data_IF_328003227498
#
_entry.id   IF_328003227498
#
_cell.length_a   1.000
_cell.length_b   1.000
_cell.length_c   1.000
_cell.angle_alpha   90.00
_cell.angle_beta   90.00
_cell.angle_gamma   90.00
#
_symmetry.space_group_name_H-M   'P 1'
#
loop_
_entity.id
_entity.type
_entity.pdbx_description
1 polymer ?
#
# COMPACT_ATOMS: atom_id res chain seq x y z
N UNK A 1 26.51 3.70 -35.92
CA UNK A 1 27.16 3.16 -33.85
C UNK A 1 25.60 3.56 -33.82
N UNK A 2 25.30 2.36 -32.82
CA UNK A 2 23.89 2.34 -31.83
C UNK A 2 23.61 3.50 -30.68
N UNK A 3 22.65 4.08 -30.76
CA UNK A 3 23.13 4.72 -28.91
C UNK A 3 23.67 4.17 -28.05
N UNK A 4 24.26 4.40 -27.37
CA UNK A 4 24.58 3.66 -25.72
C UNK A 4 22.69 4.26 -24.50
N UNK A 5 22.62 3.28 -24.13
CA UNK A 5 21.39 3.54 -23.61
C UNK A 5 21.88 2.11 -21.72
N UNK A 6 20.80 3.24 -20.73
CA UNK A 6 20.95 2.30 -19.47
C UNK A 6 19.34 2.23 -19.21
N UNK A 7 19.46 1.48 -18.51
CA UNK A 7 18.29 1.58 -17.10
C UNK A 7 18.79 1.45 -15.99
N UNK A 8 17.85 2.33 -15.19
CA UNK A 8 18.81 2.36 -13.59
C UNK A 8 17.81 2.36 -12.56
N UNK A 9 17.74 0.65 -12.37
CA UNK A 9 16.25 1.11 -11.34
C UNK A 9 16.62 1.21 -9.64
N UNK A 10 15.73 2.17 -9.38
CA UNK A 10 16.24 3.06 -8.07
C UNK A 10 15.50 1.92 -6.95
N UNK A 11 16.45 1.77 -5.81
CA UNK A 11 16.04 1.23 -4.62
C UNK A 11 16.30 2.08 -3.29
N UNK A 12 15.53 1.93 -2.06
CA UNK A 12 16.31 1.91 -0.94
C UNK A 12 16.39 1.06 -0.13
N UNK A 13 15.88 0.07 -0.17
CA UNK A 13 15.40 -1.38 0.51
C UNK A 13 15.34 -2.58 -0.52
N UNK A 14 15.32 -3.55 0.44
CA UNK A 14 15.55 -5.23 -0.86
C UNK A 14 13.93 -5.92 -0.24
N UNK A 15 13.26 -6.23 -1.04
CA UNK A 15 12.14 -6.82 -0.33
C UNK A 15 11.66 -8.15 -1.58
N UNK A 16 10.80 -9.11 -1.00
CA UNK A 16 10.22 -10.13 -2.13
C UNK A 16 9.55 -9.22 -3.17
N UNK A 17 8.69 -8.28 -3.03
CA UNK A 17 8.03 -7.87 -4.10
C UNK A 17 9.08 -6.77 -5.11
N UNK A 18 9.68 -5.92 -4.46
CA UNK A 18 11.15 -5.79 -4.98
C UNK A 18 12.00 -6.25 -5.73
N UNK A 19 12.24 -7.22 -5.55
CA UNK A 19 12.98 -8.67 -6.04
C UNK A 19 12.37 -8.51 -7.39
N UNK A 20 10.61 -9.10 -7.03
CA UNK A 20 10.24 -9.50 -8.94
C UNK A 20 10.04 -8.26 -9.58
N UNK A 21 10.03 -7.14 -9.30
CA UNK A 21 9.73 -5.54 -10.14
C UNK A 21 10.86 -5.51 -10.40
N UNK A 22 12.33 -5.85 -9.70
CA UNK A 22 13.39 -6.35 -11.12
C UNK A 22 13.95 -6.85 -11.63
N UNK A 23 13.15 -8.17 -11.18
CA UNK A 23 13.14 -9.28 -12.34
C UNK A 23 12.27 -9.00 -13.43
N UNK A 24 11.43 -8.39 -13.42
CA UNK A 24 10.10 -7.70 -14.71
C UNK A 24 10.84 -6.80 -15.21
N UNK A 25 11.37 -5.40 -14.88
CA UNK A 25 12.16 -4.89 -15.22
C UNK A 25 13.46 -4.77 -16.22
N UNK A 26 14.10 -6.33 -15.22
CA UNK A 26 15.38 -6.59 -16.35
C UNK A 26 14.93 -7.40 -17.35
N UNK A 27 13.77 -7.91 -17.23
CA UNK A 27 13.20 -8.69 -18.62
C UNK A 27 12.98 -7.64 -20.00
N UNK A 28 12.06 -6.70 -19.27
CA UNK A 28 11.63 -5.28 -20.20
C UNK A 28 13.55 -4.95 -20.82
N UNK A 29 14.66 -4.80 -20.63
CA UNK A 29 14.78 -4.21 -21.00
C UNK A 29 16.64 -5.50 -21.26
N UNK A 30 16.18 -5.78 -22.71
CA UNK A 30 17.40 -6.63 -23.23
C UNK A 30 18.88 -6.20 -23.55
N UNK A 31 18.29 -5.11 -24.43
CA UNK A 31 19.87 -4.29 -25.02
C UNK A 31 20.16 -3.39 -24.43
N UNK A 32 19.74 -2.38 -23.57
CA UNK A 32 20.40 -1.65 -22.77
C UNK A 32 20.98 -2.34 -21.39
N UNK A 33 22.06 -1.53 -21.08
CA UNK A 33 23.05 -2.08 -19.96
C UNK A 33 22.12 -1.89 -18.65
N UNK A 34 22.02 -2.43 -17.78
CA UNK A 34 21.08 -2.86 -16.41
C UNK A 34 21.93 -2.16 -15.35
N UNK A 35 21.78 -0.80 -14.31
CA UNK A 35 22.06 -0.98 -13.09
C UNK A 35 20.83 -0.73 -11.74
N UNK A 36 21.86 -1.06 -10.83
CA UNK A 36 20.81 -1.07 -9.65
C UNK A 36 21.12 0.53 -9.09
N UNK A 37 20.42 1.42 -8.53
CA UNK A 37 20.88 2.34 -8.07
C UNK A 37 20.44 2.13 -6.80
N UNK A 38 20.99 2.20 -5.77
CA UNK A 38 20.82 2.18 -4.20
C UNK A 38 21.45 3.23 -3.60
N UNK A 39 20.36 3.54 -2.72
CA UNK A 39 20.40 4.69 -1.48
C UNK A 39 21.01 3.95 -0.61
N UNK A 40 22.31 3.91 -0.42
CA UNK A 40 22.29 3.64 0.48
C UNK A 40 23.04 5.02 1.95
N UNK A 41 22.38 5.76 1.61
CA UNK A 41 22.97 7.53 2.77
C UNK A 41 22.88 6.46 4.42
N UNK A 42 22.04 5.38 4.41
CA UNK A 42 22.34 4.98 6.11
C UNK A 42 22.98 4.13 6.20
N UNK A 43 24.38 3.46 5.26
CA UNK A 43 25.40 2.91 5.07
C UNK A 43 25.42 1.59 5.25
N UNK A 44 24.14 0.98 4.65
CA UNK A 44 23.95 -0.31 4.70
C UNK A 44 23.29 -0.74 3.37
N UNK A 45 23.74 -1.73 2.91
CA UNK A 45 23.07 -2.20 1.41
C UNK A 45 22.46 -3.82 1.88
N UNK A 46 21.33 -3.67 1.29
CA UNK A 46 20.27 -4.62 1.92
C UNK A 46 19.51 -5.73 0.33
N UNK A 47 20.91 -5.44 -0.50
CA UNK A 47 20.72 -6.54 -1.79
C UNK A 47 21.10 -7.25 -1.57
N UNK A 48 20.56 -8.44 -1.82
CA UNK A 48 21.02 -10.02 -2.12
C UNK A 48 22.33 -10.27 -2.31
N UNK A 49 23.16 -10.68 -1.67
CA UNK A 49 25.01 -11.11 -2.36
C UNK A 49 25.03 -11.69 -3.39
N UNK A 50 23.67 -12.42 -3.65
CA UNK A 50 23.93 -13.30 -5.18
C UNK A 50 23.58 -12.57 -6.44
N UNK A 51 22.67 -11.01 -6.37
CA UNK A 51 22.54 -10.26 -7.01
C UNK A 51 23.72 -8.98 -7.21
N UNK A 52 24.17 -8.72 -5.63
CA UNK A 52 25.61 -7.73 -5.58
C UNK A 52 26.60 -8.40 -6.92
N UNK A 53 26.73 -9.48 -6.96
CA UNK A 53 28.01 -10.78 -7.19
C UNK A 53 27.77 -10.60 -8.96
N UNK A 54 26.71 -10.02 -9.36
CA UNK A 54 26.01 -10.45 -11.14
C UNK A 54 25.49 -9.16 -11.36
N UNK A 55 25.21 -8.10 -10.60
CA UNK A 55 24.53 -6.87 -11.40
C UNK A 55 25.50 -5.50 -11.18
N UNK A 56 25.68 -4.77 -11.91
CA UNK A 56 26.13 -3.20 -11.51
C UNK A 56 25.15 -2.68 -11.15
N UNK A 57 25.74 -2.58 -9.43
CA UNK A 57 25.15 -1.73 -8.64
C UNK A 57 25.93 -0.27 -8.84
N UNK A 58 24.99 1.09 -8.41
CA UNK A 58 25.68 2.11 -8.40
C UNK A 58 25.24 2.73 -6.96
N UNK A 59 26.28 2.81 -5.93
CA UNK A 59 25.61 3.32 -4.79
C UNK A 59 25.77 4.71 -4.87
N UNK A 60 24.77 5.52 -3.92
CA UNK A 60 24.56 6.84 -4.11
C UNK A 60 23.98 7.19 -2.92
N UNK A 61 25.40 7.44 -2.19
CA UNK A 61 25.10 8.00 -0.56
C UNK A 61 25.01 9.26 -0.79
N UNK A 62 24.28 9.96 0.43
CA UNK A 62 23.89 11.73 0.31
C UNK A 62 25.30 12.34 0.19
N UNK A 63 26.58 11.91 0.81
CA UNK A 63 27.48 12.74 0.64
C UNK A 63 28.34 12.96 -0.76
N UNK A 64 28.17 11.93 -1.61
CA UNK A 64 28.58 12.27 -3.06
C UNK A 64 27.48 13.31 -3.55
N UNK A 65 26.10 12.87 -3.56
CA UNK A 65 25.14 14.54 -3.53
C UNK A 65 25.60 16.04 -3.23
N UNK A 66 26.33 15.75 -1.34
CA UNK A 66 27.01 16.94 -1.29
C UNK A 66 28.23 17.49 -1.94
N UNK A 67 29.02 16.25 -2.01
CA UNK A 67 30.37 16.53 -3.13
C UNK A 67 29.96 17.20 -4.00
N UNK A 68 28.83 16.51 -5.14
CA UNK A 68 28.65 17.65 -6.80
C UNK A 68 28.12 19.22 -5.97
N UNK A 69 28.24 19.25 -4.47
CA UNK A 69 27.90 20.94 -4.52
C UNK A 69 25.95 21.27 -4.79
N UNK A 70 25.16 20.20 -4.81
CA UNK A 70 23.82 20.05 -4.21
C UNK A 70 23.44 20.24 -2.92
N UNK A 71 22.43 21.29 -2.90
CA UNK A 71 21.14 21.19 -1.66
C UNK A 71 21.27 19.84 -1.45
N UNK A 72 21.31 19.40 0.51
CA UNK A 72 20.64 18.12 0.77
C UNK A 72 20.49 18.94 2.08
N UNK A 73 19.71 17.58 2.90
CA UNK A 73 18.86 18.07 3.62
C UNK A 73 19.75 18.21 5.65
N UNK A 74 20.84 18.49 5.37
CA UNK A 74 21.89 19.05 6.82
C UNK A 74 21.85 20.23 6.34
N UNK A 75 20.98 20.80 5.49
CA UNK A 75 20.41 22.46 5.71
C UNK A 75 19.08 22.46 6.49
N UNK A 76 19.34 23.47 7.24
CA UNK A 76 18.11 23.66 8.29
C UNK A 76 16.69 23.95 7.38
N UNK A 77 15.84 23.35 7.62
CA UNK A 77 14.51 23.73 6.81
C UNK A 77 13.96 22.78 5.43
N UNK A 78 15.04 21.78 4.67
CA UNK A 78 14.83 21.06 3.08
C UNK A 78 14.74 20.02 3.68
N UNK A 79 13.76 19.78 2.13
CA UNK A 79 12.48 18.76 1.90
C UNK A 79 13.49 17.84 1.24
N UNK A 80 13.56 16.54 1.94
CA UNK A 80 12.84 14.94 1.76
C UNK A 80 14.19 13.89 1.08
N UNK A 81 15.45 13.93 1.19
CA UNK A 81 16.06 12.92 0.36
C UNK A 81 15.52 12.70 -0.67
N UNK A 82 16.00 11.10 -1.30
CA UNK A 82 15.89 10.83 -2.69
C UNK A 82 14.02 10.78 -3.15
N UNK A 83 13.43 10.38 -2.47
CA UNK A 83 12.06 10.76 -2.53
C UNK A 83 11.63 12.04 -3.05
N UNK A 84 12.09 13.08 -2.74
CA UNK A 84 12.18 14.42 -2.70
C UNK A 84 12.30 15.17 -4.24
N UNK A 85 13.72 14.44 -3.93
CA UNK A 85 14.90 14.65 -5.04
C UNK A 85 15.07 13.15 -6.04
N UNK A 86 14.12 12.75 -6.69
CA UNK A 86 14.39 11.98 -7.43
C UNK A 86 14.89 12.20 -8.74
N UNK A 87 15.62 13.33 -9.08
CA UNK A 87 16.46 13.54 -10.16
C UNK A 87 18.30 13.19 -9.29
N UNK A 88 18.64 13.23 -7.87
CA UNK A 88 19.69 13.20 -7.33
C UNK A 88 20.73 11.82 -8.07
N UNK A 89 19.52 10.65 -8.01
CA UNK A 89 20.19 9.67 -8.65
C UNK A 89 21.05 9.64 -9.73
N UNK A 90 19.31 9.95 -10.81
CA UNK A 90 19.97 10.11 -12.29
C UNK A 90 21.37 11.34 -12.26
N UNK A 91 21.50 11.86 -11.48
CA UNK A 91 22.44 13.41 -11.79
C UNK A 91 23.94 12.85 -11.45
N UNK A 92 24.00 11.95 -10.31
CA UNK A 92 24.90 11.08 -10.16
C UNK A 92 25.85 10.48 -11.06
N UNK A 93 24.50 9.55 -11.33
CA UNK A 93 24.54 8.54 -12.41
C UNK A 93 25.51 9.28 -13.58
N UNK A 94 25.41 9.89 -14.23
CA UNK A 94 25.31 10.90 -15.85
C UNK A 94 26.69 11.00 -15.94
N UNK A 95 27.17 12.23 -14.80
CA UNK A 95 27.69 12.47 -14.56
C UNK A 95 29.65 11.26 -14.51
N UNK A 96 29.47 10.38 -13.82
CA UNK A 96 30.31 9.17 -13.44
C UNK A 96 30.20 8.49 -14.83
N UNK A 97 29.03 8.02 -15.81
CA UNK A 97 28.93 7.35 -16.86
C UNK A 97 28.55 7.74 -18.21
N UNK A 98 29.72 8.64 -18.76
CA UNK A 98 29.93 9.93 -19.65
C UNK A 98 29.72 9.24 -20.97
N UNK A 99 29.61 8.19 -21.30
CA UNK A 99 29.47 7.30 -22.31
C UNK A 99 27.51 6.71 -22.68
N UNK A 100 26.81 7.00 -21.84
CA UNK A 100 25.54 6.60 -22.21
C UNK A 100 24.84 8.10 -22.79
N UNK A 101 24.03 7.77 -24.22
CA UNK A 101 23.28 8.62 -24.73
C UNK A 101 21.77 8.92 -24.05
N UNK A 102 21.06 7.75 -23.89
CA UNK A 102 19.85 7.65 -22.90
C UNK A 102 19.75 7.09 -21.70
N UNK A 103 18.86 7.30 -20.74
CA UNK A 103 18.72 6.56 -19.28
C UNK A 103 17.26 6.60 -18.99
N UNK A 104 16.98 5.54 -18.79
CA UNK A 104 15.75 5.42 -17.81
C UNK A 104 15.82 4.84 -16.15
N UNK A 105 15.31 6.41 -16.08
CA UNK A 105 15.13 6.21 -14.10
C UNK A 105 14.06 5.52 -13.77
N UNK A 106 13.95 4.31 -12.73
CA UNK A 106 12.85 3.91 -12.27
C UNK A 106 12.49 3.37 -11.35
N UNK A 107 11.69 3.60 -9.90
CA UNK A 107 11.42 3.14 -8.88
C UNK A 107 11.30 1.92 -8.56
N UNK A 108 11.29 1.37 -7.56
CA UNK A 108 11.68 0.35 -7.02
C UNK A 108 10.38 -0.46 -6.87
N UNK A 109 9.07 0.33 -6.77
CA UNK A 109 7.63 -0.17 -6.58
C UNK A 109 6.81 0.21 -8.32
N UNK A 110 7.72 0.51 -9.17
CA UNK A 110 6.70 0.35 -10.46
C UNK A 110 7.32 -1.18 -10.44
N UNK A 111 6.13 -1.61 -11.80
CA UNK A 111 5.50 -2.52 -12.24
C UNK A 111 6.05 -2.35 -13.47
N UNK A 112 7.08 -2.65 -14.28
CA UNK A 112 7.18 -2.79 -16.07
C UNK A 112 6.49 -3.87 -17.01
N UNK A 113 5.79 -3.75 -17.66
CA UNK A 113 4.72 -4.53 -18.48
C UNK A 113 5.34 -4.25 -19.87
N UNK A 114 6.20 -3.44 -20.53
CA UNK A 114 6.41 -2.58 -21.67
C UNK A 114 7.90 -2.62 -22.22
N UNK A 115 8.00 -2.51 -23.18
CA UNK A 115 9.48 -3.08 -23.85
C UNK A 115 10.37 -1.81 -23.84
N UNK A 116 11.05 -1.62 -22.71
CA UNK A 116 12.28 -0.22 -22.25
C UNK A 116 12.62 0.01 -24.12
N UNK A 117 13.18 -1.00 -23.92
CA UNK A 117 14.16 -1.17 -25.47
C UNK A 117 13.75 -0.21 -26.60
N UNK A 118 12.24 -0.60 -26.93
CA UNK A 118 11.55 -0.02 -28.03
C UNK A 118 11.43 1.34 -27.91
N UNK A 119 11.21 2.03 -26.39
CA UNK A 119 11.07 3.87 -25.90
C UNK A 119 12.43 4.04 -26.67
N UNK A 120 13.58 3.81 -26.18
CA UNK A 120 14.83 4.23 -26.56
C UNK A 120 14.85 4.50 -27.69
N UNK A 121 14.82 3.35 -28.57
CA UNK A 121 14.53 3.26 -30.18
C UNK A 121 13.94 4.33 -30.74
N UNK A 122 12.81 4.39 -29.98
CA UNK A 122 11.76 5.89 -30.92
C UNK A 122 12.28 7.09 -30.38
N UNK A 123 13.06 7.32 -29.20
CA UNK A 123 14.01 8.52 -28.64
C UNK A 123 15.05 9.22 -29.75
N UNK A 124 15.58 7.96 -29.73
CA UNK A 124 16.65 7.84 -30.56
C UNK A 124 16.17 8.15 -31.80
N UNK A 125 15.30 7.89 -32.91
CA UNK A 125 14.92 7.95 -33.96
C UNK A 125 14.28 9.65 -34.17
N UNK A 126 13.24 9.83 -33.16
CA UNK A 126 12.45 11.27 -33.06
C UNK A 126 13.59 12.43 -32.34
N UNK A 127 14.43 12.27 -31.95
CA UNK A 127 15.44 12.88 -30.86
C UNK A 127 14.18 13.98 -29.88
N UNK A 128 13.73 12.60 -29.24
CA UNK A 128 13.22 13.02 -28.08
C UNK A 128 14.24 13.30 -26.68
N UNK A 129 14.01 14.19 -25.70
CA UNK A 129 15.52 14.42 -24.95
C UNK A 129 14.27 13.85 -23.68
N UNK A 130 12.80 13.94 -23.44
CA UNK A 130 12.46 13.08 -22.27
C UNK A 130 10.97 12.72 -22.57
N UNK A 131 10.98 11.60 -21.77
CA UNK A 131 9.36 10.62 -21.98
C UNK A 131 9.29 10.60 -20.44
N UNK A 132 8.10 11.42 -19.93
CA UNK A 132 7.25 11.02 -18.84
C UNK A 132 5.80 11.42 -18.83
N UNK A 133 5.22 10.78 -17.68
CA UNK A 133 3.78 11.39 -17.10
C UNK A 133 3.31 12.96 -16.92
N UNK A 134 3.49 13.53 -18.10
CA UNK A 134 2.78 14.92 -17.70
C UNK A 134 2.05 15.20 -16.49
N UNK A 135 2.22 16.48 -15.44
CA UNK A 135 0.83 16.52 -14.57
C UNK A 135 0.48 17.72 -14.66
N UNK A 136 -1.16 17.29 -15.32
CA UNK A 136 -1.70 18.88 -15.92
C UNK A 136 -1.89 19.74 -14.59
N UNK A 137 -2.05 19.54 -13.40
CA UNK A 137 -2.86 20.29 -12.40
C UNK A 137 -2.28 21.43 -12.40
N UNK A 138 -3.12 22.44 -12.33
CA UNK A 138 -2.72 23.91 -11.72
C UNK A 138 -2.08 23.78 -10.74
N UNK A 139 -1.12 25.43 -10.84
CA UNK A 139 0.20 25.24 -10.06
C UNK A 139 -1.26 25.48 -8.22
N UNK A 140 -1.72 26.45 -8.19
CA UNK A 140 -3.27 26.50 -6.86
C UNK A 140 -3.28 24.90 -6.79
N UNK A 141 -3.70 23.88 -7.34
CA UNK A 141 -4.07 22.78 -7.32
C UNK A 141 -3.02 22.17 -6.66
N UNK A 142 -1.73 22.01 -7.29
CA UNK A 142 -0.69 21.57 -6.79
C UNK A 142 -0.05 21.10 -5.21
N UNK A 143 0.14 20.61 -4.71
CA UNK A 143 0.32 20.18 -3.69
C UNK A 143 2.22 21.10 -2.70
N UNK A 144 2.68 21.08 -4.05
CA UNK A 144 3.85 21.30 -3.92
C UNK A 144 4.40 22.95 -4.89
N UNK A 145 3.57 22.95 -5.18
CA UNK A 145 3.33 24.54 -5.49
C UNK A 145 4.45 25.54 -4.90
N UNK A 146 4.24 25.50 -3.44
CA UNK A 146 4.90 26.43 -2.40
C UNK A 146 6.24 26.16 -2.41
N UNK A 147 6.63 25.01 -2.64
CA UNK A 147 8.38 24.42 -2.83
C UNK A 147 8.97 25.08 -3.81
N UNK A 148 8.51 25.64 -5.40
CA UNK A 148 9.11 26.12 -6.00
C UNK A 148 9.12 27.92 -5.87
N UNK A 149 8.50 28.21 -4.86
CA UNK A 149 8.81 29.73 -4.66
C UNK A 149 10.03 30.37 -4.72
N UNK A 150 10.61 31.13 -5.03
CA UNK A 150 11.98 31.97 -5.23
C UNK A 150 12.54 31.55 -6.33
N UNK A 151 11.85 30.30 -6.97
CA UNK A 151 12.98 29.85 -8.18
C UNK A 151 12.03 29.96 -8.98
N UNK A 152 10.63 29.28 -9.23
CA UNK A 152 10.21 30.00 -10.59
C UNK A 152 8.77 30.97 -10.42
N UNK A 153 8.41 31.25 -10.82
CA UNK A 153 6.91 32.42 -11.41
C UNK A 153 6.10 31.53 -11.19
N UNK A 154 5.22 31.57 -9.94
CA UNK A 154 4.31 31.03 -9.53
C UNK A 154 3.06 31.66 -10.46
N UNK A 155 2.90 32.84 -10.83
CA UNK A 155 2.02 33.46 -11.66
C UNK A 155 2.00 32.80 -12.86
N UNK A 156 3.17 32.30 -13.14
CA UNK A 156 3.11 31.48 -14.38
C UNK A 156 3.23 29.84 -14.30
N UNK A 157 2.69 29.21 -15.78
CA UNK A 157 2.50 27.88 -15.55
C UNK A 157 3.63 27.21 -15.04
N UNK A 158 4.07 26.26 -13.90
CA UNK A 158 5.18 25.63 -14.03
C UNK A 158 4.81 24.26 -14.70
N UNK A 159 5.59 23.60 -15.34
CA UNK A 159 5.49 22.39 -15.75
C UNK A 159 5.94 21.38 -14.85
N UNK A 160 5.01 20.49 -14.60
CA UNK A 160 5.15 19.20 -14.36
C UNK A 160 5.07 17.99 -14.29
N UNK A 161 5.61 16.49 -13.69
CA UNK A 161 5.52 15.40 -14.28
C UNK A 161 6.09 14.24 -13.06
N UNK A 162 5.20 13.42 -13.70
CA UNK A 162 5.04 12.32 -12.24
C UNK A 162 6.29 11.26 -12.90
N UNK A 163 7.55 10.96 -12.44
CA UNK A 163 8.86 10.39 -12.31
C UNK A 163 8.91 9.14 -11.85
N UNK A 164 7.92 8.53 -11.65
CA UNK A 164 8.34 7.17 -11.16
C UNK A 164 8.90 6.15 -11.85
N UNK A 165 8.51 6.13 -13.21
CA UNK A 165 9.59 6.24 -14.44
C UNK A 165 9.56 6.77 -15.43
N UNK A 166 10.81 7.02 -15.97
CA UNK A 166 10.92 8.38 -16.73
C UNK A 166 12.18 8.29 -17.48
N UNK A 167 12.41 8.54 -18.96
CA UNK A 167 13.58 8.47 -19.58
C UNK A 167 14.13 9.68 -20.05
N UNK A 168 15.05 9.87 -20.16
CA UNK A 168 16.12 11.26 -20.57
C UNK A 168 17.08 10.73 -21.35
N UNK A 169 17.09 11.93 -22.07
CA UNK A 169 18.62 11.90 -23.27
C UNK A 169 19.88 12.77 -22.04
N UNK A 170 20.60 12.01 -22.68
CA UNK A 170 22.09 12.59 -22.07
C UNK A 170 22.13 14.38 -21.85
N UNK A 171 21.47 15.01 -22.97
CA UNK A 171 21.32 16.52 -22.68
C UNK A 171 20.34 16.92 -21.77
N UNK A 172 19.00 16.42 -21.20
CA UNK A 172 18.52 16.78 -20.65
C UNK A 172 19.06 16.45 -19.12
N UNK A 173 19.32 15.35 -19.33
CA UNK A 173 19.82 14.48 -18.03
C UNK A 173 21.18 15.89 -17.12
N UNK A 174 21.98 16.27 -18.22
CA UNK A 174 22.80 17.16 -17.75
C UNK A 174 22.42 18.89 -17.69
N UNK A 175 21.42 18.78 -18.30
CA UNK A 175 20.61 20.31 -17.99
C UNK A 175 20.00 20.24 -16.81
N UNK A 176 19.21 18.96 -15.97
CA UNK A 176 18.70 19.01 -14.77
C UNK A 176 19.81 19.30 -13.50
N UNK A 177 20.71 18.31 -13.67
CA UNK A 177 21.94 18.57 -13.06
C UNK A 177 22.34 20.23 -13.22
N UNK A 178 22.68 20.84 -14.18
CA UNK A 178 23.15 22.20 -14.13
C UNK A 178 22.26 23.47 -13.37
N UNK A 179 20.84 22.86 -13.63
CA UNK A 179 20.01 23.50 -13.48
C UNK A 179 19.41 23.50 -11.74
N UNK A 180 19.62 22.51 -10.91
CA UNK A 180 20.26 21.90 -9.74
C UNK A 180 20.82 22.57 -9.30
N UNK A 181 22.39 22.65 -9.82
CA UNK A 181 23.21 23.43 -9.20
C UNK A 181 23.10 25.18 -8.75
N UNK A 182 22.58 25.52 -10.08
CA UNK A 182 22.70 26.97 -10.09
C UNK A 182 21.35 27.29 -8.94
N UNK A 183 20.19 26.42 -8.49
CA UNK A 183 19.80 26.64 -7.72
C UNK A 183 20.41 26.34 -6.19
N UNK A 184 21.07 25.05 -6.21
CA UNK A 184 21.76 25.36 -5.06
C UNK A 184 22.80 26.08 -4.63
N UNK A 185 23.32 27.01 -5.96
CA UNK A 185 24.25 28.36 -5.25
C UNK A 185 23.22 29.42 -5.20
N UNK A 186 21.76 29.51 -5.82
CA UNK A 186 20.48 30.49 -5.27
C UNK A 186 20.45 30.63 -3.72
N UNK A 187 20.18 29.12 -3.65
CA UNK A 187 19.26 28.96 -2.27
C UNK A 187 20.23 29.39 -1.58
N UNK A 188 21.73 29.29 -1.54
CA UNK A 188 22.88 29.59 -0.41
C UNK A 188 22.82 31.08 -0.32
N UNK A 189 22.77 31.61 -1.84
CA UNK A 189 23.11 32.72 -1.17
C UNK A 189 22.18 34.05 -1.32
N UNK A 190 20.32 33.20 -1.19
CA UNK A 190 19.34 33.91 -1.04
C UNK A 190 19.08 33.70 0.20
N UNK A 191 19.31 32.40 0.85
CA UNK A 191 19.18 31.84 2.31
C UNK A 191 17.60 32.01 1.63
N UNK A 192 17.28 30.94 0.51
CA UNK A 192 15.81 30.36 0.28
C UNK A 192 15.35 29.18 1.05
N UNK A 193 14.28 29.39 1.97
CA UNK A 193 13.79 28.35 2.50
C UNK A 193 12.74 27.13 2.26
N UNK A 194 12.82 27.54 0.60
CA UNK A 194 12.45 26.74 0.02
C UNK A 194 12.84 25.67 -0.70
N UNK A 195 12.66 24.98 -1.41
CA UNK A 195 13.38 23.55 -2.34
C UNK A 195 12.59 23.16 -3.21
N UNK A 196 12.40 23.49 -4.50
CA UNK A 196 11.92 22.92 -5.74
C UNK A 196 11.57 21.09 -5.65
N UNK A 197 10.49 20.40 -5.47
CA UNK A 197 10.33 18.97 -5.93
C UNK A 197 11.07 18.88 -7.19
N UNK A 198 11.71 17.47 -7.36
CA UNK A 198 12.14 16.72 -8.64
C UNK A 198 11.40 16.68 -9.73
N UNK A 199 9.93 16.72 -9.50
CA UNK A 199 9.00 16.50 -10.68
C UNK A 199 8.79 18.08 -11.25
N UNK A 200 8.75 19.14 -10.42
CA UNK A 200 8.99 20.47 -11.26
C UNK A 200 10.07 20.70 -12.00
N UNK A 201 11.49 19.93 -11.61
CA UNK A 201 12.88 20.48 -12.11
C UNK A 201 12.80 19.63 -13.60
N UNK A 202 12.86 18.74 -13.06
CA UNK A 202 12.99 17.72 -14.63
C UNK A 202 12.13 17.91 -15.61
N UNK A 203 10.94 18.13 -15.46
CA UNK A 203 9.63 18.97 -16.35
C UNK A 203 9.94 20.17 -16.80
N UNK A 204 9.96 21.13 -16.11
CA UNK A 204 10.03 22.62 -16.02
C UNK A 204 11.15 23.03 -16.89
N UNK A 205 12.98 22.68 -16.36
CA UNK A 205 13.90 22.94 -17.05
C UNK A 205 13.82 22.35 -18.56
N UNK A 206 13.60 21.56 -18.49
CA UNK A 206 13.39 20.27 -19.91
C UNK A 206 13.19 21.24 -20.57
N UNK A 207 11.25 21.11 -20.86
CA UNK A 207 10.37 21.95 -21.38
C UNK A 207 10.94 23.81 -21.57
N UNK A 208 11.09 24.43 -20.75
CA UNK A 208 12.11 26.11 -20.94
C UNK A 208 12.98 26.01 -21.69
N UNK A 209 13.98 24.92 -21.74
CA UNK A 209 14.88 24.73 -22.25
C UNK A 209 14.12 24.28 -23.64
N UNK A 210 13.48 24.40 -24.53
CA UNK A 210 13.02 23.76 -25.45
C UNK A 210 13.11 22.46 -25.99
N UNK A 211 13.73 21.94 -24.85
CA UNK A 211 13.87 20.37 -25.67
C UNK A 211 12.55 19.71 -25.69
N UNK A 212 13.11 18.23 -26.50
CA UNK A 212 11.55 17.56 -26.98
C UNK A 212 10.87 16.96 -25.78
N UNK A 213 9.81 16.83 -25.25
CA UNK A 213 9.55 16.01 -24.72
C UNK A 213 8.12 14.74 -25.30
N UNK A 214 7.94 13.61 -24.78
CA UNK A 214 6.87 13.07 -25.60
C UNK A 214 6.05 12.59 -23.94
N UNK A 215 4.96 12.22 -23.74
CA UNK A 215 3.80 11.83 -22.86
C UNK A 215 4.30 10.00 -22.65
N UNK A 216 3.95 10.03 -21.55
CA UNK A 216 4.85 8.39 -21.42
C UNK A 216 3.39 7.40 -21.68
N UNK A 217 1.94 7.86 -21.92
CA UNK A 217 1.03 7.28 -22.18
C UNK A 217 0.97 6.96 -24.21
N UNK A 218 1.92 7.32 -24.50
CA UNK A 218 2.09 7.54 -25.97
C UNK A 218 2.67 5.98 -25.96
N UNK A 219 3.35 5.38 -25.26
CA UNK A 219 3.98 4.19 -25.32
C UNK A 219 3.67 2.89 -24.58
N UNK A 220 2.18 3.51 -24.28
CA UNK A 220 1.04 2.55 -23.24
C UNK A 220 -0.09 2.20 -23.91
N UNK A 221 -0.55 0.59 -23.38
CA UNK A 221 -2.15 0.37 -23.95
C UNK A 221 -2.64 1.11 -23.46
N UNK A 222 -2.73 1.54 -21.51
CA UNK A 222 -3.67 1.96 -20.56
C UNK A 222 -2.00 2.19 -19.56
N UNK A 223 -3.02 4.15 -18.97
CA UNK A 223 -1.82 4.50 -17.93
C UNK A 223 -2.78 4.41 -16.79
N UNK A 224 -3.71 3.96 -16.28
CA UNK A 224 -4.81 4.10 -15.48
C UNK A 224 -4.05 3.52 -14.49
N UNK A 225 -3.22 2.57 -14.03
CA UNK A 225 -2.81 2.05 -12.48
C UNK A 225 -1.49 2.97 -12.48
N UNK A 226 -0.40 3.85 -13.12
CA UNK A 226 0.17 4.62 -12.76
C UNK A 226 0.03 6.13 -12.02
N UNK A 227 0.02 6.51 -10.96
CA UNK A 227 -0.30 7.77 -10.23
C UNK A 227 0.65 7.49 -8.98
N UNK A 228 -0.25 8.37 -8.03
CA UNK A 228 1.18 8.24 -6.65
C UNK A 228 -0.17 7.10 -5.60
N UNK A 229 -1.11 7.29 -5.88
CA UNK A 229 -1.79 6.91 -5.62
C UNK A 229 -3.12 6.06 -6.42
N UNK A 230 -3.69 4.92 -6.21
CA UNK A 230 -4.13 4.08 -5.22
C UNK A 230 -2.64 3.15 -4.85
N UNK A 231 -2.27 2.84 -4.13
CA UNK A 231 -1.18 1.58 -4.42
C UNK A 231 -1.65 0.44 -4.85
N UNK A 232 -1.17 -0.45 -5.24
CA UNK A 232 -0.95 -2.30 -5.76
C UNK A 232 -0.99 -3.18 -5.14
N UNK A 233 -1.49 -4.46 -5.08
CA UNK A 233 -0.99 -5.04 -4.84
C UNK A 233 -0.36 -6.18 -6.29
N UNK A 234 1.02 -6.68 -5.59
CA UNK A 234 1.46 -7.48 -6.78
C UNK A 234 0.38 -8.56 -7.55
N UNK A 235 0.04 -9.40 -6.78
CA UNK A 235 -1.19 -10.00 -7.26
C UNK A 235 -2.59 -9.50 -7.63
N UNK A 236 -2.66 -8.35 -8.28
CA UNK A 236 -3.24 -7.54 -8.82
C UNK A 236 -2.52 -7.26 -10.61
N UNK A 237 -1.28 -7.78 -10.80
CA UNK A 237 -0.55 -7.48 -11.94
C UNK A 237 -0.92 -8.57 -12.91
N UNK A 238 -1.40 -8.16 -13.86
CA UNK A 238 -1.53 -9.26 -15.04
C UNK A 238 -0.74 -9.43 -15.60
N UNK A 239 0.17 -10.56 -16.14
CA UNK A 239 1.41 -10.08 -16.86
C UNK A 239 0.72 -10.68 -18.44
N UNK A 240 1.33 -9.72 -19.11
CA UNK A 240 1.34 -10.17 -20.40
C UNK A 240 0.17 -9.93 -21.58
N UNK A 241 -0.67 -8.92 -20.29
CA UNK A 241 -2.32 -8.48 -21.24
C UNK A 241 -1.74 -7.30 -22.23
N UNK A 242 -1.39 -6.54 -21.38
CA UNK A 242 -1.05 -5.14 -21.96
C UNK A 242 0.22 -4.41 -21.83
N UNK A 243 0.63 -3.57 -22.33
CA UNK A 243 1.96 -2.72 -22.37
C UNK A 243 1.62 -1.50 -21.72
N UNK A 244 2.14 -1.60 -20.68
CA UNK A 244 2.14 -0.54 -19.23
C UNK A 244 2.71 -0.69 -18.21
N UNK A 245 2.44 0.61 -17.61
CA UNK A 245 3.42 0.62 -16.03
C UNK A 245 2.79 0.77 -15.09
N UNK A 246 2.61 0.50 -13.70
CA UNK A 246 2.07 0.00 -12.82
C UNK A 246 2.55 0.63 -11.41
N UNK A 247 1.94 1.88 -10.95
CA UNK A 247 2.47 2.24 -9.89
C UNK A 247 1.52 2.99 -8.91
N UNK A 248 2.06 2.93 -7.50
CA UNK A 248 3.27 2.04 -7.12
C UNK A 248 2.55 1.01 -6.29
N UNK A 249 4.00 -0.24 -6.64
CA UNK A 249 3.25 -1.55 -6.15
C UNK A 249 3.97 -2.35 -5.17
N UNK A 250 2.97 -2.59 -4.22
CA UNK A 250 3.45 -3.31 -2.88
C UNK A 250 3.30 -4.58 -2.55
N UNK A 251 3.30 -5.00 -1.20
CA UNK A 251 2.59 -6.21 -1.00
C UNK A 251 1.81 -5.79 0.48
N UNK A 252 1.05 -6.74 0.98
CA UNK A 252 -0.06 -6.16 1.31
C UNK A 252 0.70 -5.98 3.47
N UNK A 253 0.60 -4.72 3.41
CA UNK A 253 1.02 -3.44 4.14
C UNK A 253 0.50 -2.51 5.13
N UNK A 254 0.96 -1.74 5.44
CA UNK A 254 0.16 -0.58 5.99
C UNK A 254 0.56 0.38 4.97
N UNK A 255 1.11 0.83 4.37
CA UNK A 255 1.64 1.36 2.91
C UNK A 255 -0.01 1.14 1.75
N UNK A 256 -0.17 -0.08 1.70
CA UNK A 256 -1.75 -0.73 0.67
C UNK A 256 -2.64 -0.18 1.32
N UNK A 257 -2.39 -0.41 2.88
CA UNK A 257 -3.88 -0.10 3.56
C UNK A 257 -4.04 1.35 3.89
N UNK A 258 -3.36 2.09 4.03
CA UNK A 258 -3.26 3.60 4.44
C UNK A 258 -4.22 4.11 2.85
N UNK A 259 -3.14 3.95 2.21
CA UNK A 259 -3.70 4.26 0.48
C UNK A 259 -4.83 3.53 -0.30
N UNK A 260 -5.42 2.90 0.37
CA UNK A 260 -6.71 1.98 -0.09
C UNK A 260 -7.86 2.12 0.63
N UNK A 261 -7.86 2.70 1.89
CA UNK A 261 -8.75 2.08 2.82
C UNK A 261 -8.84 3.29 3.96
N UNK A 262 -7.38 4.35 3.86
CA UNK A 262 -7.68 5.34 4.62
C UNK A 262 -7.85 6.57 3.88
N UNK A 263 -6.54 6.85 2.80
CA UNK A 263 -6.81 8.09 2.03
C UNK A 263 -8.14 7.76 0.71
N UNK A 264 -8.76 9.18 0.88
CA UNK A 264 -9.66 9.12 -0.27
C UNK A 264 -9.07 9.88 -1.45
N UNK A 265 -8.16 9.27 -1.97
CA UNK A 265 -7.70 9.28 -3.28
C UNK A 265 -8.06 8.29 -4.27
N UNK A 266 -8.48 8.22 -5.43
CA UNK A 266 -8.84 7.31 -6.39
C UNK A 266 -8.65 5.80 -5.60
N UNK A 267 -8.90 5.69 -4.81
CA UNK A 267 -9.12 4.15 -3.85
C UNK A 267 -10.30 3.35 -3.80
N UNK A 268 -10.03 2.02 -2.61
CA UNK A 268 -10.71 1.34 -2.62
C UNK A 268 -12.07 1.68 -1.91
N UNK A 269 -12.01 2.97 -0.88
CA UNK A 269 -12.89 3.56 -0.46
C UNK A 269 -13.41 4.75 -1.19
N UNK A 270 -12.98 5.18 -2.65
CA UNK A 270 -13.43 6.49 -2.79
C UNK A 270 -14.58 6.60 -3.38
N UNK A 271 -15.83 6.92 -3.87
CA UNK A 271 -16.84 7.80 -4.16
C UNK A 271 -17.16 6.63 -5.23
N UNK A 272 -16.46 7.91 -6.39
CA UNK A 272 -16.41 7.17 -7.67
C UNK A 272 -16.41 5.20 -7.69
N UNK A 273 -14.93 5.07 -7.33
CA UNK A 273 -14.50 3.62 -7.33
C UNK A 273 -15.98 2.63 -6.94
N UNK A 274 -16.29 3.11 -6.18
CA UNK A 274 -17.37 2.09 -5.49
C UNK A 274 -18.83 2.13 -6.36
N UNK A 275 -19.06 3.49 -6.97
CA UNK A 275 -19.98 3.32 -7.55
C UNK A 275 -19.63 2.89 -9.19
N UNK A 276 -18.47 2.90 -9.54
CA UNK A 276 -18.48 2.20 -10.64
C UNK A 276 -18.32 0.79 -10.52
N UNK A 277 -17.77 0.48 -9.65
CA UNK A 277 -17.82 -1.37 -8.63
C UNK A 277 -16.46 -1.36 -8.93
N UNK A 278 -15.63 -0.67 -9.37
CA UNK A 278 -14.41 -1.01 -9.05
C UNK A 278 -14.04 -1.31 -7.81
N UNK A 279 -14.00 -1.50 -6.51
CA UNK A 279 -13.91 -1.55 -5.85
C UNK A 279 -13.79 -2.46 -5.35
N UNK A 280 -15.04 -2.97 -5.57
CA UNK A 280 -15.00 -4.84 -5.45
C UNK A 280 -14.94 -5.77 -6.58
N UNK A 281 -14.20 -5.11 -7.38
CA UNK A 281 -14.04 -5.62 -8.55
C UNK A 281 -12.49 -5.64 -8.12
N UNK A 282 -11.41 -5.24 -7.58
CA UNK A 282 -10.34 -5.27 -7.06
C UNK A 282 -10.32 -6.04 -5.78
N UNK A 283 -11.30 -5.51 -5.08
CA UNK A 283 -11.28 -6.63 -3.53
C UNK A 283 -11.82 -8.38 -4.25
N UNK A 284 -11.96 -8.70 -4.96
CA UNK A 284 -12.48 -9.71 -5.48
C UNK A 284 -11.04 -10.29 -6.16
N UNK A 285 -10.36 -9.83 -7.12
CA UNK A 285 -8.77 -9.71 -7.29
C UNK A 285 -7.94 -9.54 -6.17
N UNK A 286 -8.07 -9.08 -5.17
CA UNK A 286 -6.98 -9.47 -4.16
C UNK A 286 -7.35 -10.85 -3.87
N UNK A 287 -8.65 -11.06 -3.06
CA UNK A 287 -9.63 -12.08 -2.90
C UNK A 287 -8.57 -12.32 -0.72
N UNK A 288 -8.46 -11.41 0.07
CA UNK A 288 -8.16 -11.50 1.00
C UNK A 288 -9.45 -10.44 2.10
N UNK A 289 -9.07 -11.23 3.19
CA UNK A 289 -10.68 -11.08 3.98
C UNK A 289 -10.25 -9.75 5.04
N UNK A 290 -8.89 -9.26 5.25
CA UNK A 290 -9.13 -7.78 5.73
C UNK A 290 -9.12 -6.86 4.80
N UNK A 291 -9.10 -6.89 3.18
CA UNK A 291 -9.89 -6.08 2.59
C UNK A 291 -11.03 -5.64 2.45
N UNK A 292 -12.08 -7.52 1.89
CA UNK A 292 -13.48 -7.19 2.43
C UNK A 292 -13.84 -6.58 3.45
N UNK A 293 -13.65 -6.83 4.74
CA UNK A 293 -13.35 -6.30 5.99
C UNK A 293 -13.52 -5.10 5.93
N UNK A 294 -13.13 -4.38 5.52
CA UNK A 294 -12.44 -2.65 5.67
C UNK A 294 -13.35 -2.26 4.61
N UNK A 295 -13.48 -2.96 3.41
CA UNK A 295 -14.15 -2.22 2.51
C UNK A 295 -15.89 -2.20 3.01
N UNK A 296 -16.15 -3.54 3.45
CA UNK A 296 -17.55 -3.74 4.28
C UNK A 296 -17.51 -2.67 5.24
N UNK A 297 -16.64 -2.19 6.08
CA UNK A 297 -17.05 -1.25 7.31
C UNK A 297 -16.98 0.01 7.02
N UNK A 298 -16.30 0.32 5.70
CA UNK A 298 -16.26 1.89 4.60
C UNK A 298 -18.09 2.15 4.93
N UNK A 299 -17.71 3.33 5.74
CA UNK A 299 -19.37 4.25 5.96
C UNK A 299 -20.20 4.12 4.69
N UNK A 300 -19.41 4.51 3.68
CA UNK A 300 -20.21 4.54 2.59
C UNK A 300 -20.83 2.77 1.82
N UNK A 301 -19.88 1.98 2.11
CA UNK A 301 -20.95 0.59 1.76
C UNK A 301 -21.37 0.57 2.78
N UNK A 302 -21.20 0.55 4.08
CA UNK A 302 -21.89 -0.03 5.19
C UNK A 302 -23.18 0.64 5.13
N UNK A 303 -23.34 1.55 5.59
CA UNK A 303 -24.57 2.95 5.59
C UNK A 303 -25.49 2.26 4.04
N UNK A 304 -25.16 1.51 3.34
CA UNK A 304 -26.09 1.15 1.82
C UNK A 304 -26.21 -0.64 2.13
N UNK A 305 -27.42 -1.20 2.30
CA UNK A 305 -27.41 -2.40 2.83
C UNK A 305 -27.15 -3.23 1.64
N UNK A 306 -27.37 -2.82 0.01
CA UNK A 306 -27.32 -3.14 -1.28
C UNK A 306 -26.22 -3.69 -1.22
N UNK A 307 -25.24 -1.87 -1.50
CA UNK A 307 -23.45 -2.49 -1.45
C UNK A 307 -22.87 -3.30 -0.45
N UNK A 308 -23.15 -3.18 0.64
CA UNK A 308 -22.80 -4.18 1.81
C UNK A 308 -23.08 -5.45 1.75
N UNK A 309 -24.29 -6.26 1.25
CA UNK A 309 -24.40 -7.14 0.96
C UNK A 309 -23.81 -7.91 0.15
N UNK A 310 -23.84 -6.89 -1.40
CA UNK A 310 -22.74 -7.37 -2.55
C UNK A 310 -21.33 -7.79 -1.94
N UNK A 311 -20.74 -7.23 -1.09
CA UNK A 311 -19.00 -7.41 -0.68
C UNK A 311 -19.63 -8.62 0.54
N UNK A 312 -20.27 -8.78 0.83
CA UNK A 312 -20.22 -10.20 2.05
C UNK A 312 -20.38 -11.24 1.17
N UNK A 313 -20.98 -11.31 -0.13
CA UNK A 313 -21.82 -12.29 -0.98
C UNK A 313 -20.15 -12.80 -1.72
N UNK A 314 -19.42 -11.14 -2.11
CA UNK A 314 -18.50 -11.80 -3.12
C UNK A 314 -17.05 -12.24 -1.91
N UNK A 315 -17.16 -12.05 -0.76
CA UNK A 315 -16.01 -12.63 0.04
C UNK A 315 -16.79 -14.06 0.25
N UNK A 316 -18.10 -14.86 0.59
CA UNK A 316 -18.38 -15.86 0.61
C UNK A 316 -18.40 -16.66 -0.38
N UNK A 317 -18.57 -15.84 -1.73
CA UNK A 317 -17.82 -16.65 -3.36
C UNK A 317 -16.78 -16.98 -3.21
N UNK A 318 -15.62 -16.09 -3.01
CA UNK A 318 -14.39 -16.44 -3.43
C UNK A 318 -12.94 -16.49 -2.13
N UNK A 319 -13.61 -16.43 -0.54
CA UNK A 319 -12.61 -16.52 -0.20
C UNK A 319 -12.97 -18.39 0.21
N UNK A 320 -11.67 -18.79 0.87
CA UNK A 320 -11.48 -20.83 1.30
C UNK A 320 -11.29 -20.49 2.41
N UNK A 321 -11.40 -21.96 3.10
CA UNK A 321 -10.66 -22.39 4.34
C UNK A 321 -11.70 -21.83 5.39
N UNK A 322 -10.76 -21.03 6.60
CA UNK A 322 -11.18 -20.21 8.28
C UNK A 322 -11.45 -18.88 7.22
N UNK A 323 -11.24 -18.21 6.41
CA UNK A 323 -11.12 -16.99 5.97
C UNK A 323 -13.10 -16.86 5.20
N UNK A 324 -13.33 -18.31 4.72
CA UNK A 324 -14.78 -18.54 3.91
C UNK A 324 -15.56 -18.63 5.49
N UNK A 325 -14.59 -19.30 6.53
CA UNK A 325 -15.85 -19.72 7.51
C UNK A 325 -16.05 -18.38 8.55
N UNK A 326 -15.13 -17.57 8.48
CA UNK A 326 -15.30 -15.84 8.76
C UNK A 326 -16.61 -15.33 7.82
N UNK A 327 -16.23 -15.19 7.10
CA UNK A 327 -17.14 -14.59 6.02
C UNK A 327 -18.83 -15.28 5.88
N UNK A 328 -18.70 -16.86 6.14
CA UNK A 328 -20.05 -17.39 6.61
C UNK A 328 -21.27 -16.72 6.67
N UNK A 329 -22.68 -16.69 6.93
CA UNK A 329 -23.56 -16.89 7.37
C UNK A 329 -23.77 -17.20 9.10
N UNK A 330 -23.76 -16.37 9.64
CA UNK A 330 -23.43 -16.59 11.85
C UNK A 330 -24.69 -16.88 12.11
N UNK A 331 -24.77 -17.36 13.49
CA UNK A 331 -26.11 -16.69 13.94
C UNK A 331 -26.56 -15.09 14.70
N UNK A 332 -27.51 -14.81 14.65
CA UNK A 332 -27.87 -13.69 15.12
C UNK A 332 -28.66 -13.75 16.76
N UNK A 333 -27.99 -14.07 17.78
CA UNK A 333 -28.16 -13.79 19.10
C UNK A 333 -28.60 -12.28 19.36
N UNK A 334 -29.90 -12.73 20.34
CA UNK A 334 -30.73 -11.47 20.99
C UNK A 334 -29.63 -11.00 21.74
N UNK A 335 -29.20 -10.07 21.64
CA UNK A 335 -27.56 -8.98 22.12
C UNK A 335 -28.30 -8.17 23.03
N UNK A 336 -29.38 -7.60 23.15
CA UNK A 336 -30.44 -5.98 23.55
C UNK A 336 -30.37 -6.01 24.93
N UNK A 337 -29.91 -7.56 25.27
CA UNK A 337 -29.90 -6.88 27.23
C UNK A 337 -28.49 -6.91 27.22
N UNK A 338 -27.90 -7.90 26.77
CA UNK A 338 -26.24 -7.84 26.70
C UNK A 338 -25.60 -6.51 26.36
N UNK A 339 -25.79 -5.85 25.79
CA UNK A 339 -25.17 -4.63 25.28
C UNK A 339 -25.40 -3.68 26.02
N UNK A 340 -26.43 -3.88 27.01
CA UNK A 340 -26.17 -2.74 28.04
C UNK A 340 -25.82 -2.68 29.24
N UNK A 341 -24.46 -3.53 29.37
CA UNK A 341 -23.33 -3.89 30.32
C UNK A 341 -21.98 -3.87 29.68
N UNK A 342 -22.19 -3.41 28.29
CA UNK A 342 -20.70 -3.02 27.57
C UNK A 342 -20.76 -1.86 26.89
N UNK A 343 -19.59 -0.87 27.18
CA UNK A 343 -19.10 0.12 26.60
C UNK A 343 -18.90 0.18 24.89
N UNK A 344 -19.67 0.29 23.76
CA UNK A 344 -19.35 0.46 22.74
C UNK A 344 -20.13 1.31 21.78
N UNK A 345 -19.35 1.96 21.15
CA UNK A 345 -20.39 3.30 20.06
C UNK A 345 -21.11 2.52 19.01
N UNK A 346 -20.30 1.22 18.34
CA UNK A 346 -21.02 1.05 17.19
C UNK A 346 -21.45 -0.65 17.70
N UNK A 347 -22.14 -1.26 18.56
CA UNK A 347 -22.53 -2.38 18.59
C UNK A 347 -22.47 -3.40 17.61
N UNK A 348 -23.58 -2.72 16.78
CA UNK A 348 -24.25 -3.34 15.25
C UNK A 348 -22.49 -3.96 14.44
N UNK A 349 -21.18 -3.46 14.76
CA UNK A 349 -20.21 -3.10 14.02
C UNK A 349 -19.66 -4.56 14.68
N UNK A 350 -19.71 -4.75 15.60
CA UNK A 350 -18.69 -6.43 16.55
C UNK A 350 -19.62 -7.41 16.24
N UNK A 351 -20.40 -7.68 16.42
CA UNK A 351 -21.64 -8.53 15.37
C UNK A 351 -21.82 -8.58 13.90
N UNK A 352 -21.42 -7.91 13.20
CA UNK A 352 -20.93 -7.76 11.58
C UNK A 352 -21.27 -9.16 10.99
N UNK A 353 -21.63 -9.32 9.84
CA UNK A 353 -20.94 -10.17 9.41
C UNK A 353 -19.86 -10.68 8.85
N UNK A 354 -18.39 -9.16 8.61
CA UNK A 354 -17.20 -9.29 8.66
C UNK A 354 -16.65 -8.50 9.64
N UNK A 355 -15.25 -8.83 10.09
CA UNK A 355 -15.03 -8.27 11.41
C UNK A 355 -14.31 -6.78 10.94
N UNK A 356 -14.23 -6.31 11.72
CA UNK A 356 -14.35 -5.06 11.99
C UNK A 356 -12.03 -4.54 12.79
N UNK A 357 -11.80 -3.62 11.75
CA UNK A 357 -10.83 -3.18 11.68
C UNK A 357 -10.59 -1.83 12.28
N UNK A 358 -11.65 -0.63 12.05
CA UNK A 358 -11.53 0.11 13.54
C UNK A 358 -11.79 0.57 14.42
N UNK A 359 -10.59 0.85 15.15
CA UNK A 359 -10.71 0.89 17.14
C UNK A 359 -12.02 1.61 17.43
N UNK A 360 -12.56 2.34 16.89
CA UNK A 360 -13.79 2.81 17.02
C UNK A 360 -15.05 1.80 17.18
N UNK A 361 -15.17 0.97 16.19
CA UNK A 361 -15.74 -0.45 16.10
C UNK A 361 -15.48 -1.25 16.98
N UNK A 362 -15.38 -1.07 18.03
CA UNK A 362 -14.98 -2.39 19.34
C UNK A 362 -16.04 -1.85 20.36
N UNK A 363 -16.10 -2.70 21.20
CA UNK A 363 -16.61 -3.31 22.40
C UNK A 363 -15.96 -3.55 23.71
N UNK A 364 -15.52 -2.67 24.98
CA UNK A 364 -14.81 -2.99 26.16
C UNK A 364 -15.83 -3.73 27.42
N UNK A 365 -15.33 -4.98 27.82
CA UNK A 365 -15.53 -5.21 29.14
C UNK A 365 -14.40 -5.17 30.02
N UNK A 366 -15.14 -4.28 31.27
CA UNK A 366 -14.76 -3.52 32.19
C UNK A 366 -15.21 -5.28 33.35
N UNK A 367 -14.37 -4.86 34.48
CA UNK A 367 -14.48 -5.60 35.13
C UNK A 367 -15.76 -6.26 35.76
N UNK A 368 -15.48 -7.66 36.18
CA UNK A 368 -17.05 -8.16 36.36
C UNK A 368 -18.60 -8.19 35.28
N UNK A 369 -18.39 -7.84 33.87
CA UNK A 369 -18.86 -7.87 33.07
C UNK A 369 -19.04 -9.06 32.34
N UNK A 370 -20.05 -9.49 32.48
CA UNK A 370 -20.59 -10.77 31.69
C UNK A 370 -21.81 -10.70 30.32
N UNK A 371 -21.51 -11.18 29.47
CA UNK A 371 -22.48 -11.08 28.09
C UNK A 371 -23.26 -12.98 27.70
N UNK A 372 -23.95 -12.81 28.30
CA UNK A 372 -24.79 -14.17 28.45
C UNK A 372 -25.47 -13.95 27.01
N UNK A 373 -25.09 -15.29 26.39
CA UNK A 373 -25.73 -15.19 25.11
C UNK A 373 -26.55 -16.55 24.66
N UNK A 374 -27.93 -16.59 24.35
CA UNK A 374 -28.51 -18.18 23.99
C UNK A 374 -28.09 -18.10 22.44
N UNK A 375 -28.02 -19.95 22.38
CA UNK A 375 -28.02 -20.37 20.99
C UNK A 375 -29.72 -20.50 20.25
N UNK A 376 -30.83 -20.43 21.15
CA UNK A 376 -32.26 -20.69 21.33
C UNK A 376 -32.36 -22.26 20.63
N UNK A 377 -31.19 -22.67 19.87
CA UNK A 377 -31.63 -24.46 19.57
C UNK A 377 -30.10 -25.41 20.02
N UNK A 378 -29.75 -26.46 20.13
CA UNK A 378 -29.15 -27.34 20.50
C UNK A 378 -28.34 -27.84 19.29
N UNK A 379 -27.25 -27.42 19.02
CA UNK A 379 -26.08 -27.77 18.09
C UNK A 379 -24.99 -27.37 18.38
N UNK A 380 -24.04 -27.76 17.32
CA UNK A 380 -22.36 -28.18 17.43
C UNK A 380 -22.36 -26.33 16.70
N UNK A 381 -21.37 -25.78 17.76
CA UNK A 381 -21.52 -24.16 17.34
C UNK A 381 -19.83 -23.89 18.44
N UNK A 382 -19.50 -23.05 17.13
CA UNK A 382 -18.12 -22.37 17.41
C UNK A 382 -18.53 -20.69 17.71
N UNK A 383 -17.90 -20.10 18.96
CA UNK A 383 -17.82 -18.71 18.90
C UNK A 383 -16.71 -18.48 18.64
N UNK A 384 -16.07 -17.16 17.81
CA UNK A 384 -15.18 -16.55 17.25
C UNK A 384 -15.42 -15.47 17.45
N UNK A 385 -13.93 -14.75 18.41
CA UNK A 385 -13.85 -13.57 18.79
C UNK A 385 -12.55 -13.13 18.22
N UNK A 386 -12.76 -12.11 17.69
CA UNK A 386 -11.22 -11.27 17.17
C UNK A 386 -10.87 -10.07 18.53
N UNK A 387 -9.58 -9.73 18.59
CA UNK A 387 -9.08 -8.56 19.44
C UNK A 387 -7.79 -8.47 18.53
N UNK A 388 -7.12 -7.37 19.14
CA UNK A 388 -6.21 -6.65 18.71
C UNK A 388 -4.83 -7.01 19.73
N UNK A 389 -6.04 -7.46 20.98
CA UNK A 389 -4.79 -7.53 22.43
C UNK A 389 -4.46 -9.05 22.18
N UNK A 390 -2.58 -9.43 22.00
CA UNK A 390 -1.59 -10.25 21.74
C UNK A 390 -2.24 -11.84 23.20
N UNK A 391 -2.85 -10.77 24.42
CA UNK A 391 -2.77 -11.31 25.61
C UNK A 391 -4.38 -11.63 26.21
N UNK A 392 -5.50 -11.61 25.05
CA UNK A 392 -6.84 -11.82 25.17
C UNK A 392 -7.35 -12.87 26.12
N UNK A 393 -6.92 -13.95 25.68
CA UNK A 393 -7.07 -15.37 26.68
C UNK A 393 -6.88 -15.26 28.07
N UNK A 394 -6.12 -14.33 28.60
CA UNK A 394 -5.91 -13.80 29.76
C UNK A 394 -7.16 -13.59 30.70
N UNK A 395 -7.94 -12.51 29.94
CA UNK A 395 -8.66 -11.68 30.31
C UNK A 395 -10.20 -11.91 30.29
N UNK A 396 -10.35 -13.04 29.56
CA UNK A 396 -11.53 -13.93 29.92
C UNK A 396 -11.88 -14.82 30.02
N UNK A 397 -13.30 -15.65 30.41
CA UNK A 397 -13.26 -16.86 30.32
C UNK A 397 -14.61 -17.15 29.65
N UNK A 398 -14.97 -17.96 28.97
CA UNK A 398 -15.76 -18.44 27.96
C UNK A 398 -16.48 -19.51 28.72
N UNK A 399 -17.97 -19.41 29.10
CA UNK A 399 -18.60 -20.32 29.81
C UNK A 399 -19.62 -21.19 29.04
N UNK A 400 -19.82 -22.46 29.06
CA UNK A 400 -21.06 -23.37 28.13
C UNK A 400 -21.98 -23.90 29.18
N UNK A 401 -23.16 -24.08 29.00
CA UNK A 401 -24.01 -24.76 29.86
C UNK A 401 -24.93 -25.29 29.11
N UNK A 402 -25.13 -26.49 29.50
CA UNK A 402 -25.99 -27.60 28.61
C UNK A 402 -27.17 -27.53 29.28
N UNK A 403 -28.05 -27.90 29.06
CA UNK A 403 -29.75 -27.74 29.75
C UNK A 403 -29.93 -28.92 31.15
N UNK A 404 -29.16 -29.76 31.29
CA UNK A 404 -29.26 -30.34 32.51
C UNK A 404 -28.08 -29.55 33.82
N UNK A 405 -27.14 -29.00 33.46
CA UNK A 405 -25.87 -28.80 34.33
C UNK A 405 -25.51 -27.12 34.20
N UNK A 406 -24.75 -26.91 35.06
CA UNK A 406 -24.02 -25.69 35.69
C UNK A 406 -22.83 -25.25 34.62
N UNK A 407 -22.92 -23.87 34.44
CA UNK A 407 -21.54 -23.56 33.70
C UNK A 407 -20.30 -23.96 33.56
N UNK A 408 -19.61 -24.52 32.35
CA UNK A 408 -18.15 -25.34 32.55
C UNK A 408 -17.68 -23.88 31.94
N UNK A 409 -16.19 -23.79 32.32
CA UNK A 409 -15.06 -23.28 31.52
C UNK A 409 -14.55 -24.01 30.26
N UNK A 410 -15.30 -23.15 28.78
CA UNK A 410 -14.91 -23.65 27.45
C UNK A 410 -13.36 -23.25 27.25
N UNK A 411 -12.55 -24.78 26.74
CA UNK A 411 -11.19 -23.75 25.89
C UNK A 411 -11.27 -22.97 24.71
N UNK A 412 -10.41 -22.23 24.77
CA UNK A 412 -10.18 -21.09 24.16
C UNK A 412 -8.93 -21.35 23.33
N UNK A 413 -9.01 -21.47 21.89
CA UNK A 413 -8.05 -22.19 20.61
C UNK A 413 -7.67 -20.72 20.19
N UNK A 414 -6.58 -20.38 19.76
CA UNK A 414 -6.12 -19.34 18.55
C UNK A 414 -6.40 -20.30 17.19
N UNK A 415 -6.96 -19.31 16.37
CA UNK A 415 -7.71 -19.47 15.23
C UNK A 415 -6.16 -19.37 14.36
N UNK A 416 -6.00 -18.15 13.97
CA UNK A 416 -5.00 -17.20 13.41
C UNK A 416 -4.88 -15.27 13.76
N UNK A 417 -4.33 -14.90 12.56
CA UNK A 417 -4.17 -13.45 13.04
C UNK A 417 -3.76 -13.15 11.43
N UNK A 418 -4.91 -12.35 11.28
CA UNK A 418 -5.08 -11.34 10.03
C UNK A 418 -4.29 -9.47 10.57
N UNK A 419 -3.12 -9.20 9.50
CA UNK A 419 -2.98 -7.46 9.84
C UNK A 419 -2.88 -7.45 11.36
N UNK A 420 -3.67 -6.96 12.01
CA UNK A 420 -3.74 -6.46 13.49
C UNK A 420 -4.52 -7.40 14.57
N UNK A 421 -5.57 -7.83 13.87
CA UNK A 421 -6.69 -8.68 14.38
C UNK A 421 -5.93 -10.38 14.67
N UNK A 422 -6.24 -10.49 16.10
CA UNK A 422 -5.72 -12.23 16.23
C UNK A 422 -7.43 -12.50 16.64
N UNK A 423 -7.44 -14.21 15.70
CA UNK A 423 -8.68 -14.72 15.83
C UNK A 423 -8.96 -16.04 16.80
N UNK A 424 -9.68 -15.66 17.49
CA UNK A 424 -9.99 -17.10 19.01
C UNK A 424 -11.47 -17.69 18.65
N UNK A 425 -11.21 -19.26 18.80
CA UNK A 425 -12.74 -20.05 18.83
C UNK A 425 -12.72 -20.89 20.04
N UNK A 426 -13.82 -20.99 20.30
CA UNK A 426 -14.56 -21.36 21.65
C UNK A 426 -15.40 -22.24 21.10
N UNK A 427 -15.44 -24.10 21.19
CA UNK A 427 -16.09 -25.02 20.39
C UNK A 427 -17.02 -25.71 21.87
N UNK A 428 -18.40 -25.26 21.31
CA UNK A 428 -19.08 -25.40 22.04
C UNK A 428 -19.98 -27.42 22.16
N UNK A 429 -20.14 -27.65 22.97
CA UNK A 429 -20.40 -29.54 22.66
C UNK A 429 -22.26 -29.24 22.26
N UNK A 430 -22.32 -30.34 21.75
CA UNK A 430 -24.12 -30.24 20.70
C UNK A 430 -24.93 -29.72 21.89
N UNK A 431 -24.65 -30.60 22.92
CA UNK A 431 -26.02 -29.94 24.04
C UNK A 431 -26.15 -28.43 24.55
N UNK A 432 -24.96 -27.55 24.06
CA UNK A 432 -24.57 -26.56 25.03
C UNK A 432 -25.96 -25.62 24.31
N UNK A 433 -26.54 -25.17 25.13
CA UNK A 433 -27.88 -23.85 25.12
C UNK A 433 -27.89 -22.16 24.74
N UNK A 434 -27.03 -22.24 26.17
CA UNK A 434 -26.82 -21.17 26.43
C UNK A 434 -24.90 -21.16 27.03
N UNK A 435 -24.33 -19.52 26.65
CA UNK A 435 -23.11 -19.58 26.94
C UNK A 435 -22.85 -18.01 27.56
N UNK A 436 -21.90 -18.06 28.37
CA UNK A 436 -21.40 -16.44 28.72
C UNK A 436 -19.89 -15.97 28.63
N UNK A 437 -19.67 -15.03 27.95
CA UNK A 437 -18.57 -14.36 27.93
C UNK A 437 -18.55 -13.41 29.14
N UNK A 438 -17.29 -13.80 30.00
CA UNK A 438 -17.29 -13.13 31.12
C UNK A 438 -15.74 -12.83 31.41
N UNK A 439 -15.83 -11.08 31.81
CA UNK A 439 -14.06 -10.46 31.91
C UNK A 439 -13.72 -11.20 33.34
N UNK A 440 -12.60 -11.45 33.14
CA UNK A 440 -11.48 -12.64 34.00
C UNK A 440 -10.47 -11.13 34.70
N UNK A 441 -10.66 -10.91 35.85
CA UNK A 441 -8.99 -10.15 36.39
C UNK A 441 -9.63 -8.87 36.58
N UNK A 442 -8.64 -7.60 36.84
CA UNK A 442 -8.85 -6.81 36.79
C UNK A 442 -8.51 -6.24 35.49
N UNK A 443 -8.18 -6.45 34.78
CA UNK A 443 -8.02 -5.52 33.40
C UNK A 443 -9.30 -6.11 32.44
N UNK A 444 -9.81 -4.82 32.21
CA UNK A 444 -11.05 -5.01 31.18
C UNK A 444 -9.99 -5.50 29.31
N UNK A 445 -10.89 -5.80 28.55
CA UNK A 445 -10.08 -5.79 27.17
C UNK A 445 -11.32 -5.27 26.08
N UNK A 446 -10.45 -5.32 25.00
CA UNK A 446 -11.89 -4.88 23.59
C UNK A 446 -11.82 -5.76 22.70
N UNK A 447 -12.89 -6.32 22.12
CA UNK A 447 -13.47 -7.25 21.26
C UNK A 447 -13.58 -6.27 20.14
N UNK A 448 -13.45 -7.00 18.89
CA UNK A 448 -13.39 -6.25 17.51
C UNK A 448 -14.38 -6.80 16.64
N UNK A 449 -14.50 -8.28 17.04
CA UNK A 449 -15.57 -9.09 16.09
C UNK A 449 -15.87 -10.06 17.02
N UNK A 450 -17.26 -10.40 16.94
CA UNK A 450 -17.68 -11.82 17.98
C UNK A 450 -19.22 -12.24 17.17
N UNK A 451 -18.78 -13.58 16.37
CA UNK A 451 -19.73 -14.36 15.74
C UNK A 451 -19.55 -15.96 16.28
N UNK A 452 -20.97 -16.34 15.51
CA UNK A 452 -21.46 -17.74 16.11
C UNK A 452 -21.55 -18.85 14.81
N UNK A 453 -21.25 -19.50 14.93
CA UNK A 453 -20.87 -20.40 13.58
C UNK A 453 -21.07 -21.67 13.72
N UNK A 454 -22.15 -22.44 12.50
CA UNK A 454 -21.93 -23.36 12.59
C UNK A 454 -20.34 -24.25 12.60
N UNK A 455 -20.38 -25.27 13.75
CA UNK A 455 -18.80 -25.74 14.11
C UNK A 455 -18.69 -26.67 12.85
N UNK A 456 -17.54 -26.51 12.05
CA UNK A 456 -16.62 -26.79 10.58
C UNK A 456 -15.47 -27.68 10.79
N UNK A 457 -15.65 -28.64 9.93
CA UNK A 457 -14.17 -29.56 10.02
C UNK A 457 -12.53 -28.74 10.23
N UNK A 458 -13.07 -27.33 9.86
CA UNK A 458 -11.63 -26.29 9.64
C UNK A 458 -11.07 -25.47 10.84
N UNK A 459 -13.07 -25.22 11.26
CA UNK A 459 -12.61 -24.65 12.99
C UNK A 459 -12.62 -25.95 13.87
N UNK A 460 -12.13 -26.83 13.94
CA UNK A 460 -12.34 -27.95 14.80
C UNK A 460 -10.50 -28.60 14.78
N UNK A 461 -10.09 -28.59 13.55
CA UNK A 461 -8.82 -29.03 13.12
C UNK A 461 -8.25 -27.83 13.94
N UNK A 462 -7.94 -27.00 13.65
CA UNK A 462 -6.99 -25.58 14.19
C UNK A 462 -7.39 -25.10 15.92
N UNK A 463 -7.95 -26.17 16.56
CA UNK A 463 -8.51 -25.78 17.79
C UNK A 463 -7.75 -27.03 19.17
N UNK A 464 -7.74 -27.69 18.07
CA UNK A 464 -6.80 -29.26 18.92
C UNK A 464 -5.24 -28.92 18.74
N UNK A 465 -5.01 -27.86 18.09
CA UNK A 465 -3.39 -27.95 17.50
C UNK A 465 -3.04 -26.63 18.62
#
# INVERSE_FOLDING_TARGET
MGKKTAVLFKCHNWDAVIQRSYERCKKHSNKSDFFILYDNSRGTVEIPEHIQEVENIFLAPYSEVESLGLAWGTEIGNYGGYWYNGDYHQNLFIVNHNEYDYICSIENDVAVLNDLDSIFDDMAARNIDAVYKHVEAENHAWAHSGSCEGYYDLSQHVHKGLFCISFFSRRAALLILKRRLEMSFLKREKGLLTWPIGEAVMSHEVISAGMRTEELAHYCDSLRQYDWAPVYLEKEIVNGAEKTFIHPVTEMNEKFIVSNLVQDYHCMISEEEISNGLSRHRARKINDLEVYSRLFHCPRIYNNPVLREDVVEDARELLTGIDFDLASEGMSPDLTQALTQVYSEFPERVFASLPSYERSHSMFFDHGVALPISLGESGAYTLVLAARDPDLTSHFDVKGKDVASSFEIMPVSFLLQKGELRFYAVNFPAECTEFVVEQKGPHGFWLNFMKILPTTDALRALSTS
#
